data_IF_302885316568
#
_entry.id   IF_302885316568
#
_cell.length_a   1.000
_cell.length_b   1.000
_cell.length_c   1.000
_cell.angle_alpha   90.00
_cell.angle_beta   90.00
_cell.angle_gamma   90.00
#
_symmetry.space_group_name_H-M   'P 1'
#
loop_
_entity.id
_entity.type
_entity.pdbx_description
1 polymer ?
#
# COMPACT_ATOMS: atom_id res chain seq x y z
N UNK A 1 0.85 4.93 -20.07
CA UNK A 1 1.00 4.37 -18.78
C UNK A 1 -0.14 4.17 -17.71
N UNK A 2 -1.19 3.40 -18.07
CA UNK A 2 -2.19 3.70 -17.20
C UNK A 2 -2.02 2.59 -16.29
N UNK A 3 -1.62 3.31 -14.89
CA UNK A 3 -1.88 2.53 -13.75
C UNK A 3 -3.26 2.58 -13.33
N UNK A 4 -3.93 1.97 -14.15
CA UNK A 4 -5.40 1.55 -13.72
C UNK A 4 -5.64 0.06 -13.27
N UNK A 5 -5.42 0.29 -11.90
CA UNK A 5 -5.76 -1.02 -11.50
C UNK A 5 -5.35 -1.39 -9.87
N UNK A 6 -5.25 -2.76 -9.59
CA UNK A 6 -5.36 -2.87 -8.03
C UNK A 6 -3.87 -3.71 -8.02
N UNK A 7 -2.61 -3.29 -7.17
CA UNK A 7 -1.88 -4.00 -6.45
C UNK A 7 -2.19 -5.25 -5.71
N UNK A 8 -1.58 -6.32 -6.09
CA UNK A 8 -1.74 -7.50 -5.25
C UNK A 8 -0.76 -7.05 -4.34
N UNK A 9 -0.94 -8.07 -2.94
CA UNK A 9 -0.25 -7.94 -1.71
C UNK A 9 1.33 -8.28 -2.09
N UNK A 10 1.31 -8.75 -3.18
CA UNK A 10 2.58 -9.85 -3.15
C UNK A 10 3.51 -8.82 -4.46
N UNK A 11 2.70 -7.97 -5.08
CA UNK A 11 3.24 -6.73 -5.39
C UNK A 11 3.70 -5.56 -5.13
N UNK A 12 2.94 -5.41 -3.66
CA UNK A 12 3.19 -4.09 -3.12
C UNK A 12 4.35 -4.69 -1.82
N UNK A 13 4.77 -6.31 -1.46
CA UNK A 13 5.84 -6.21 -0.92
C UNK A 13 6.94 -6.07 -1.81
N UNK A 14 6.61 -6.59 -3.11
CA UNK A 14 8.07 -6.34 -3.96
C UNK A 14 8.37 -5.03 -4.27
N UNK A 15 7.41 -3.96 -4.46
CA UNK A 15 7.65 -2.79 -4.61
C UNK A 15 8.32 -1.52 -3.46
N UNK A 16 7.83 -2.34 -2.17
CA UNK A 16 8.62 -1.98 -1.19
C UNK A 16 9.62 -2.41 -0.15
N UNK A 17 10.00 -3.94 -0.95
CA UNK A 17 10.60 -4.67 -0.63
C UNK A 17 10.64 -5.47 1.08
N UNK A 18 9.25 -5.46 1.39
CA UNK A 18 8.91 -5.21 3.19
C UNK A 18 8.55 -6.96 2.64
N UNK A 19 7.90 -7.16 3.87
CA UNK A 19 7.33 -8.93 4.36
C UNK A 19 5.81 -8.90 4.57
N UNK A 20 5.39 -9.71 4.27
CA UNK A 20 3.54 -9.75 4.75
C UNK A 20 3.60 -9.36 6.55
N UNK A 21 4.31 -9.74 7.03
CA UNK A 21 4.24 -9.65 8.61
C UNK A 21 4.56 -7.73 8.80
N UNK A 22 5.05 -7.06 7.56
CA UNK A 22 5.26 -5.52 7.53
C UNK A 22 4.01 -4.79 7.24
N UNK A 23 3.69 -5.38 6.22
CA UNK A 23 2.40 -4.94 5.57
C UNK A 23 0.95 -4.92 6.44
N UNK A 24 0.74 -6.19 7.70
CA UNK A 24 0.09 -6.47 7.96
C UNK A 24 0.12 -5.36 9.52
N UNK A 25 2.07 -4.81 9.99
CA UNK A 25 1.97 -3.70 10.41
C UNK A 25 1.47 -2.72 10.45
N UNK A 26 1.47 -2.13 8.78
CA UNK A 26 1.25 -0.86 8.32
C UNK A 26 -0.60 -0.72 8.20
N UNK A 27 -0.90 -2.04 7.78
CA UNK A 27 -2.31 -1.81 8.01
C UNK A 27 -3.29 -1.84 9.68
N UNK A 28 -2.61 -2.19 10.92
CA UNK A 28 -2.88 -1.89 12.02
C UNK A 28 -2.36 -0.97 12.80
N UNK A 29 -1.02 0.06 12.13
CA UNK A 29 -0.80 1.03 12.11
C UNK A 29 -1.71 2.55 11.66
N UNK A 30 -2.80 3.19 12.38
CA UNK A 30 -3.80 4.45 12.32
C UNK A 30 -2.62 5.24 11.85
N UNK A 31 -1.34 5.33 12.78
CA UNK A 31 -1.04 6.89 11.67
C UNK A 31 0.15 7.03 10.86
N UNK A 32 0.41 5.65 10.47
CA UNK A 32 0.45 5.08 9.02
C UNK A 32 -0.34 5.86 7.80
N UNK A 33 -1.65 5.73 8.09
CA UNK A 33 -2.56 6.04 7.43
C UNK A 33 -2.65 4.87 5.87
N UNK A 34 -2.12 4.01 5.42
CA UNK A 34 -1.94 3.00 4.91
C UNK A 34 -3.38 2.42 3.91
N UNK A 35 -3.30 2.34 2.62
CA UNK A 35 -4.88 2.41 2.29
C UNK A 35 -5.32 1.03 2.35
N UNK A 36 -6.89 0.42 3.32
CA UNK A 36 -7.21 -0.72 3.36
C UNK A 36 -7.09 -1.31 1.80
N UNK A 37 -7.35 -2.77 2.36
CA UNK A 37 -7.10 -3.70 0.86
C UNK A 37 -8.61 -3.91 0.88
N UNK A 38 -9.09 -4.08 -0.77
CA UNK A 38 -9.79 -4.58 -1.09
C UNK A 38 -9.72 -6.38 -1.20
N UNK A 39 -10.76 -7.19 0.13
CA UNK A 39 -10.50 -8.17 -0.42
C UNK A 39 -11.45 -8.99 -1.67
N UNK A 40 -10.72 -9.88 -2.34
CA UNK A 40 -11.88 -10.46 -3.26
C UNK A 40 -11.20 -12.16 -3.20
N UNK A 41 -12.29 -13.13 -3.08
CA UNK A 41 -12.05 -14.30 -2.66
C UNK A 41 -11.11 -14.38 -0.86
N UNK A 42 -9.61 -14.58 -1.35
CA UNK A 42 -8.42 -14.91 -0.93
C UNK A 42 -7.41 -13.89 -0.73
N UNK A 43 -7.67 -12.82 -1.82
CA UNK A 43 -6.45 -11.95 -2.60
C UNK A 43 -6.81 -10.54 -1.76
N UNK A 44 -5.47 -10.09 -1.17
CA UNK A 44 -5.63 -8.39 -0.58
C UNK A 44 -4.98 -7.85 -2.04
N UNK A 45 -6.02 -6.77 -2.59
CA UNK A 45 -5.46 -6.15 -3.53
C UNK A 45 -5.97 -4.61 -2.90
N UNK A 46 -5.14 -3.18 -3.33
CA UNK A 46 -4.93 -2.73 -3.06
C UNK A 46 -4.87 -1.55 -4.45
N UNK A 47 -5.95 -0.50 -3.73
CA UNK A 47 -5.74 0.47 -5.59
C UNK A 47 -4.52 1.51 -5.71
N UNK A 48 -3.43 1.55 -6.93
CA UNK A 48 -2.27 1.94 -7.29
C UNK A 48 -3.10 3.16 -6.86
N UNK A 49 -4.06 3.81 -7.19
CA UNK A 49 -3.99 5.27 -6.78
C UNK A 49 -4.31 5.62 -5.24
N UNK A 50 -4.96 4.90 -4.66
CA UNK A 50 -4.81 5.53 -3.02
C UNK A 50 -3.07 5.12 -2.50
N UNK A 51 -2.74 4.17 -3.28
CA UNK A 51 -1.12 3.85 -2.55
C UNK A 51 -0.27 4.83 -3.27
N UNK A 52 -0.26 5.37 -4.24
CA UNK A 52 0.51 6.33 -4.83
C UNK A 52 0.22 7.90 -3.98
N UNK A 53 -1.25 7.91 -3.71
CA UNK A 53 -1.37 9.03 -2.92
C UNK A 53 -1.10 9.37 -1.57
N UNK A 54 -1.24 8.01 -0.66
CA UNK A 54 -0.13 7.50 0.07
C UNK A 54 1.34 7.73 0.41
N UNK A 55 2.05 7.44 -0.96
CA UNK A 55 3.10 7.52 -1.10
C UNK A 55 3.80 9.13 -1.34
N UNK A 56 2.79 9.53 -1.78
CA UNK A 56 3.05 11.64 -2.00
C UNK A 56 3.45 12.39 -0.67
N UNK A 57 1.81 11.73 0.18
CA UNK A 57 2.14 12.16 1.34
C UNK A 57 3.24 11.84 2.72
N UNK A 58 4.03 10.77 2.23
CA UNK A 58 4.64 10.62 3.24
C UNK A 58 6.16 10.99 2.67
N UNK A 59 6.42 11.14 1.08
CA UNK A 59 7.72 11.94 0.85
C UNK A 59 7.63 13.46 1.49
N UNK A 60 6.41 14.00 1.84
CA UNK A 60 6.35 15.68 2.51
C UNK A 60 6.95 15.22 3.80
N UNK A 61 6.28 14.16 4.55
CA UNK A 61 6.81 14.15 5.71
C UNK A 61 8.03 13.83 5.92
N UNK A 62 9.24 12.79 5.03
CA UNK A 62 10.20 12.67 5.24
C UNK A 62 11.80 13.67 4.90
N UNK A 63 10.72 15.01 4.29
CA UNK A 63 11.60 16.34 3.93
C UNK A 63 11.72 17.55 4.17
N UNK A 64 11.19 17.19 5.71
CA UNK A 64 10.93 18.23 6.50
C UNK A 64 12.14 18.02 7.87
#
# INVERSE_FOLDING_TARGET
>A
MNDQGYLTAKQVHARYGITDMTLWRWLNNPELKFPRPIVITRRRYFKVDEVLEWEKSRAIQAAA
#
